data_IF_158481168498
#
_entry.id   IF_158481168498
#
_cell.length_a   1.000
_cell.length_b   1.000
_cell.length_c   1.000
_cell.angle_alpha   90.00
_cell.angle_beta   90.00
_cell.angle_gamma   90.00
#
_symmetry.space_group_name_H-M   'P 1'
#
loop_
_entity.id
_entity.type
_entity.pdbx_description
1 polymer ?
#
# COMPACT_ATOMS: atom_id res chain seq x y z
N UNK A 1 -18.65 6.96 13.96
CA UNK A 1 -17.44 6.59 15.05
C UNK A 1 -17.55 4.94 14.67
N UNK A 2 -18.35 4.39 15.66
CA UNK A 2 -18.66 3.06 15.87
C UNK A 2 -18.70 1.81 15.03
N UNK A 3 -19.19 2.45 13.39
CA UNK A 3 -19.06 1.54 12.25
C UNK A 3 -17.31 1.48 11.61
N UNK A 4 -17.06 2.29 11.58
CA UNK A 4 -15.63 2.44 10.90
C UNK A 4 -14.37 1.22 11.94
N UNK A 5 -15.22 1.49 13.46
CA UNK A 5 -14.16 0.87 14.38
C UNK A 5 -14.23 -0.34 14.55
N UNK A 6 -15.96 -0.76 14.19
CA UNK A 6 -16.06 -2.22 14.40
C UNK A 6 -15.32 -3.18 13.18
N UNK A 7 -15.60 -2.67 11.81
CA UNK A 7 -14.74 -2.78 10.87
C UNK A 7 -13.72 -3.03 10.98
N UNK A 8 -12.37 -2.00 11.47
CA UNK A 8 -11.18 -2.35 11.97
C UNK A 8 -11.07 -3.22 12.25
N UNK A 9 -11.27 -2.89 13.51
CA UNK A 9 -11.50 -4.49 14.58
C UNK A 9 -12.08 -6.04 14.19
N UNK A 10 -12.65 -5.89 12.95
CA UNK A 10 -13.10 -7.51 12.36
C UNK A 10 -11.80 -7.93 11.43
N UNK A 11 -11.13 -6.63 10.86
CA UNK A 11 -10.29 -6.95 9.82
C UNK A 11 -8.79 -7.29 11.08
N UNK A 12 -8.50 -6.45 11.51
CA UNK A 12 -7.86 -6.80 12.71
C UNK A 12 -7.37 -7.92 13.41
N UNK A 13 -8.40 -8.75 13.85
CA UNK A 13 -8.96 -9.90 14.36
C UNK A 13 -8.09 -11.24 13.19
N UNK A 14 -8.91 -10.60 12.05
CA UNK A 14 -8.43 -11.91 10.74
C UNK A 14 -6.86 -11.31 11.15
N UNK A 15 -6.05 -10.44 10.46
CA UNK A 15 -5.07 -10.35 10.39
C UNK A 15 -3.89 -10.49 11.60
N UNK A 16 -4.67 -10.63 13.13
CA UNK A 16 -3.69 -11.10 14.23
C UNK A 16 -4.13 -12.77 14.07
N UNK A 17 -5.15 -13.44 13.82
CA UNK A 17 -5.27 -14.74 13.63
C UNK A 17 -4.17 -15.23 12.46
N UNK A 18 -4.12 -15.07 11.68
CA UNK A 18 -3.53 -15.70 10.41
C UNK A 18 -1.98 -14.91 10.75
N UNK A 19 -1.53 -13.92 11.46
CA UNK A 19 -0.14 -13.45 11.81
C UNK A 19 0.28 -14.39 13.09
N UNK A 20 -0.56 -15.48 13.96
CA UNK A 20 -0.25 -16.26 14.78
C UNK A 20 -0.06 -17.31 14.56
N UNK A 21 -1.04 -18.02 13.54
CA UNK A 21 -0.85 -19.47 12.70
C UNK A 21 0.38 -19.15 11.77
N UNK A 22 1.05 -18.35 10.96
CA UNK A 22 2.08 -18.35 10.36
C UNK A 22 3.89 -18.23 11.14
N UNK A 23 3.15 -17.65 11.96
CA UNK A 23 4.30 -16.85 12.98
C UNK A 23 5.31 -16.65 12.11
N UNK A 24 4.94 -15.08 11.58
CA UNK A 24 5.11 -14.10 10.76
C UNK A 24 5.00 -12.48 11.22
N UNK A 25 5.45 -11.44 10.58
CA UNK A 25 5.16 -10.09 10.82
C UNK A 25 3.59 -9.58 11.12
N UNK A 26 3.68 -8.64 11.24
CA UNK A 26 2.07 -8.42 11.08
C UNK A 26 1.86 -7.72 9.86
N UNK A 27 2.83 -7.22 8.81
CA UNK A 27 2.94 -6.90 7.40
C UNK A 27 2.38 -7.82 6.58
N UNK A 28 3.35 -8.85 6.76
CA UNK A 28 3.19 -10.36 6.04
C UNK A 28 1.24 -10.97 5.82
N UNK A 29 1.35 -11.23 7.34
CA UNK A 29 -0.03 -11.22 7.48
C UNK A 29 -1.22 -10.17 7.20
N UNK A 30 -0.66 -9.50 6.85
CA UNK A 30 -1.89 -7.96 6.79
C UNK A 30 -1.62 -8.43 5.12
N UNK A 31 -1.19 -8.34 4.46
CA UNK A 31 -1.24 -8.73 2.50
C UNK A 31 -1.35 -10.25 2.37
N UNK A 32 -1.28 -10.79 3.20
CA UNK A 32 -2.01 -12.19 2.93
C UNK A 32 -3.06 -12.32 3.61
N UNK A 33 -3.93 -11.70 4.23
CA UNK A 33 -5.50 -11.60 4.50
C UNK A 33 -6.18 -10.68 3.53
N UNK A 34 -5.46 -9.74 2.73
CA UNK A 34 -6.11 -8.91 1.82
C UNK A 34 -5.99 -9.90 0.48
N UNK A 35 -4.62 -10.44 -0.10
CA UNK A 35 -4.82 -11.42 -0.93
C UNK A 35 -5.96 -12.52 -0.76
N UNK A 36 -5.83 -13.22 0.38
CA UNK A 36 -7.07 -14.06 0.86
C UNK A 36 -8.60 -13.86 0.60
N UNK A 37 -8.66 -12.60 0.69
CA UNK A 37 -10.24 -11.94 0.27
C UNK A 37 -10.26 -11.24 -0.47
N UNK A 38 -9.27 -10.74 -1.76
CA UNK A 38 -9.42 -10.58 -2.87
C UNK A 38 -9.72 -12.00 -3.38
N UNK A 39 -9.06 -13.21 -3.44
CA UNK A 39 -9.42 -14.56 -3.93
C UNK A 39 -10.04 -14.59 -3.42
N UNK A 40 -11.03 -14.72 -2.69
CA UNK A 40 -11.82 -15.72 -2.06
C UNK A 40 -11.22 -16.77 -1.43
N UNK A 41 -10.22 -17.04 -1.07
CA UNK A 41 -8.89 -18.36 -1.01
C UNK A 41 -8.04 -18.16 -0.02
N UNK A 42 -8.06 -19.10 0.97
CA UNK A 42 -7.20 -18.98 2.03
C UNK A 42 -6.23 -19.70 1.75
N UNK A 43 -5.16 -19.29 1.12
CA UNK A 43 -3.49 -19.66 1.08
C UNK A 43 -2.94 -20.75 2.22
N UNK A 44 -2.92 -22.14 1.86
CA UNK A 44 -2.03 -23.13 2.89
C UNK A 44 -0.99 -23.52 1.84
N UNK A 45 0.00 -23.24 2.26
CA UNK A 45 1.52 -23.24 2.02
C UNK A 45 2.21 -24.38 2.98
N UNK A 46 2.76 -25.80 2.50
CA UNK A 46 3.38 -26.93 3.46
C UNK A 46 2.31 -27.45 4.92
N UNK A 47 1.21 -27.12 4.95
CA UNK A 47 0.16 -27.09 5.74
C UNK A 47 0.13 -26.28 6.77
N UNK A 48 0.09 -25.01 6.76
CA UNK A 48 0.33 -23.90 7.00
C UNK A 48 -0.56 -22.59 6.40
N UNK A 49 -1.89 -22.27 7.14
CA UNK A 49 -2.00 -22.47 8.16
C UNK A 49 -2.61 -23.86 8.48
N UNK A 50 -2.72 -24.54 9.41
CA UNK A 50 -3.47 -25.42 9.98
C UNK A 50 -5.15 -25.67 9.48
N UNK A 51 -5.66 -26.63 9.61
CA UNK A 51 -6.99 -27.32 9.07
C UNK A 51 -7.83 -26.48 9.92
N UNK A 52 -7.36 -26.54 11.85
CA UNK A 52 -8.36 -25.43 12.45
C UNK A 52 -8.57 -24.23 12.39
N UNK A 53 -7.38 -23.55 11.99
CA UNK A 53 -7.36 -21.97 11.85
C UNK A 53 -7.34 -21.59 10.53
N UNK A 54 -7.68 -22.24 9.31
CA UNK A 54 -8.55 -22.38 7.89
C UNK A 54 -9.79 -22.12 8.63
N UNK A 55 -10.61 -22.90 9.41
CA UNK A 55 -11.88 -23.07 9.81
C UNK A 55 -12.34 -21.88 10.60
N UNK A 56 -11.35 -21.35 10.96
CA UNK A 56 -11.89 -20.41 12.38
C UNK A 56 -11.51 -18.74 11.25
N UNK A 57 -10.57 -18.88 10.23
CA UNK A 57 -10.47 -17.62 9.36
C UNK A 57 -11.49 -17.93 8.53
N UNK A 58 -11.77 -18.56 8.03
CA UNK A 58 -13.32 -18.57 7.11
C UNK A 58 -14.20 -18.47 7.41
N UNK A 59 -14.75 -18.28 8.99
CA UNK A 59 -15.74 -17.61 9.59
C UNK A 59 -15.57 -16.35 9.61
N UNK A 60 -14.23 -15.69 10.24
CA UNK A 60 -14.09 -14.34 10.34
C UNK A 60 -14.30 -13.32 8.91
N UNK A 61 -13.73 -14.00 7.70
CA UNK A 61 -13.59 -13.96 6.78
C UNK A 61 -15.34 -13.53 6.22
N UNK A 62 -15.69 -14.60 6.27
CA UNK A 62 -17.52 -14.57 6.08
C UNK A 62 -17.93 -13.48 6.66
N UNK A 63 -18.26 -13.48 7.90
CA UNK A 63 -18.46 -12.30 8.80
C UNK A 63 -18.10 -10.83 8.65
N UNK A 64 -16.94 -10.94 7.36
CA UNK A 64 -16.92 -9.43 6.96
C UNK A 64 -17.59 -8.74 6.24
N UNK A 65 -18.63 -9.82 5.45
CA UNK A 65 -19.44 -9.29 4.48
C UNK A 65 -18.28 -8.75 3.43
N UNK A 66 -17.38 -9.01 2.79
CA UNK A 66 -16.33 -8.39 2.39
C UNK A 66 -16.72 -7.72 0.96
N UNK A 67 -17.43 -8.15 -0.01
CA UNK A 67 -17.75 -7.79 -1.13
C UNK A 67 -18.95 -6.91 -1.19
N UNK A 68 -19.61 -6.67 0.26
CA UNK A 68 -20.52 -5.17 0.30
C UNK A 68 -19.81 -4.48 0.99
N UNK A 69 -18.65 -3.88 1.06
CA UNK A 69 -17.95 -2.95 2.01
C UNK A 69 -17.16 -2.05 0.87
N UNK A 70 -17.92 -0.94 0.60
CA UNK A 70 -17.19 0.37 0.13
C UNK A 70 -15.77 0.26 -0.40
N UNK A 71 -15.54 0.05 -2.10
CA UNK A 71 -14.13 0.41 -2.17
C UNK A 71 -13.04 1.50 -1.30
N UNK A 72 -13.96 2.44 -0.59
CA UNK A 72 -13.44 3.79 -0.04
C UNK A 72 -13.20 3.26 1.32
N UNK A 73 -14.11 2.10 2.01
CA UNK A 73 -13.68 1.49 3.43
C UNK A 73 -12.80 0.83 3.45
N UNK A 74 -12.74 -0.33 2.46
CA UNK A 74 -12.00 -1.18 2.12
C UNK A 74 -10.05 -0.51 2.39
N UNK A 75 -9.78 0.41 1.07
CA UNK A 75 -8.37 1.07 1.40
C UNK A 75 -8.26 2.11 2.75
N UNK A 76 -9.46 3.10 3.59
CA UNK A 76 -9.34 2.94 4.71
C UNK A 76 -8.78 2.25 5.54
N UNK A 77 -9.80 1.15 5.87
CA UNK A 77 -9.38 0.09 6.69
C UNK A 77 -7.45 -0.69 6.40
N UNK A 78 -7.40 -1.22 5.03
CA UNK A 78 -5.79 -1.11 5.11
C UNK A 78 -5.00 -0.02 5.57
N UNK A 79 -5.32 1.16 4.95
CA UNK A 79 -4.04 2.32 5.41
C UNK A 79 -4.21 2.17 6.90
N UNK A 80 -5.22 1.85 7.42
CA UNK A 80 -4.75 2.20 8.92
C UNK A 80 -4.17 0.65 10.16
N UNK A 81 -4.64 -0.32 8.95
CA UNK A 81 -3.84 -1.81 9.45
C UNK A 81 -2.12 -1.37 8.91
N UNK A 82 -2.42 -1.01 7.45
CA UNK A 82 -0.59 -0.30 7.25
C UNK A 82 -0.16 0.25 8.58
N UNK A 83 -0.56 1.50 9.05
CA UNK A 83 -0.16 2.39 10.05
C UNK A 83 0.39 1.58 11.30
N UNK A 84 -0.59 0.50 11.57
CA UNK A 84 -0.38 -0.50 12.46
C UNK A 84 0.35 -1.32 12.47
N UNK A 85 0.94 -1.81 11.34
CA UNK A 85 1.75 -2.92 10.42
C UNK A 85 3.21 -1.98 11.34
N UNK A 86 3.62 -0.78 10.21
CA UNK A 86 4.79 -0.21 10.50
C UNK A 86 4.97 -0.06 12.14
N UNK A 87 4.40 0.78 12.97
CA UNK A 87 4.55 0.25 13.85
C UNK A 87 4.50 -0.91 15.00
N UNK A 88 4.01 -1.42 14.98
CA UNK A 88 4.43 -2.87 15.75
C UNK A 88 5.52 -4.16 14.90
N UNK A 89 5.60 -3.81 14.14
CA UNK A 89 6.99 -4.85 13.28
C UNK A 89 7.76 -3.61 13.67
N UNK A 90 8.15 -2.16 13.90
CA UNK A 90 9.44 -1.72 14.03
C UNK A 90 10.29 -1.10 13.12
N UNK A 91 9.39 -0.57 11.95
CA UNK A 91 10.29 -0.21 11.57
C UNK A 91 11.13 1.17 11.51
N UNK A 92 11.86 1.42 10.85
CA UNK A 92 12.85 2.37 10.86
C UNK A 92 12.23 3.52 10.00
N UNK A 93 13.13 4.91 10.59
CA UNK A 93 12.12 6.74 10.20
C UNK A 93 11.85 6.45 9.00
N UNK A 94 12.74 5.92 7.97
CA UNK A 94 12.65 6.19 6.48
C UNK A 94 11.87 5.25 5.41
N UNK A 95 11.13 4.73 6.66
CA UNK A 95 10.01 3.65 5.72
C UNK A 95 8.76 3.91 6.44
N UNK A 96 8.39 5.32 7.59
CA UNK A 96 7.67 5.74 7.77
C UNK A 96 6.19 6.31 6.44
N UNK A 97 5.36 6.51 6.46
CA UNK A 97 4.31 6.62 5.42
C UNK A 97 4.10 8.05 5.76
N UNK A 98 4.31 8.52 4.71
CA UNK A 98 4.33 10.60 4.45
C UNK A 98 2.74 10.96 5.15
N UNK A 99 2.31 11.78 5.96
CA UNK A 99 1.48 11.99 6.56
C UNK A 99 0.53 12.79 5.03
N UNK A 100 -1.18 12.28 5.48
CA UNK A 100 -1.71 13.14 4.41
C UNK A 100 -1.48 14.44 3.78
N UNK A 101 -1.54 15.22 5.27
CA UNK A 101 -1.21 16.63 4.75
C UNK A 101 -0.60 16.89 4.25
N UNK A 102 1.13 16.63 3.73
CA UNK A 102 1.58 17.12 3.00
C UNK A 102 1.45 16.32 1.70
N UNK A 103 0.66 15.29 1.67
CA UNK A 103 0.06 14.98 0.36
C UNK A 103 -0.64 16.04 -0.33
N UNK A 104 -1.45 16.16 0.48
CA UNK A 104 -2.29 17.73 0.05
C UNK A 104 -1.18 18.68 -0.38
N UNK A 105 -0.45 19.12 -0.02
CA UNK A 105 0.63 20.11 0.07
C UNK A 105 1.09 20.03 -1.81
N UNK A 106 1.39 18.32 -1.66
CA UNK A 106 1.52 18.42 -2.65
C UNK A 106 1.03 18.27 -4.09
N UNK A 107 -0.40 17.78 -3.50
CA UNK A 107 -0.94 17.47 -5.01
C UNK A 107 -1.47 19.30 -4.75
N UNK A 108 -1.53 20.22 -4.09
CA UNK A 108 -1.92 21.45 -5.03
C UNK A 108 -0.66 22.16 -5.51
N UNK A 109 0.46 21.78 -5.65
CA UNK A 109 1.66 22.34 -5.94
C UNK A 109 1.19 21.54 -7.57
N UNK A 110 1.24 20.31 -7.46
CA UNK A 110 1.20 19.39 -8.63
C UNK A 110 0.32 20.07 -9.39
N UNK A 111 -1.47 20.16 -9.08
CA UNK A 111 -2.46 20.82 -9.82
C UNK A 111 -2.11 21.92 -10.26
N UNK A 112 -1.81 22.73 -10.02
CA UNK A 112 -0.92 24.28 -10.62
C UNK A 112 -0.03 24.07 -11.80
N UNK A 113 0.97 23.11 -11.46
CA UNK A 113 2.30 23.38 -12.63
C UNK A 113 2.44 22.23 -13.03
N UNK A 114 1.39 21.00 -12.80
CA UNK A 114 1.45 19.64 -13.94
C UNK A 114 0.33 20.26 -14.70
N UNK A 115 0.15 19.87 -16.24
CA UNK A 115 -0.44 20.19 -16.98
C UNK A 115 -1.49 19.00 -17.04
N UNK A 116 -2.87 19.90 -17.82
CA UNK A 116 -4.09 18.58 -17.86
C UNK A 116 -3.94 17.98 -18.56
N UNK A 117 -3.09 16.91 -19.37
CA UNK A 117 -2.69 15.97 -19.91
C UNK A 117 -2.72 15.00 -19.42
N UNK A 118 -2.27 13.35 -20.74
CA UNK A 118 -1.56 12.08 -19.67
C UNK A 118 0.04 12.60 -19.24
N UNK A 119 0.03 11.80 -18.22
CA UNK A 119 1.72 12.31 -17.66
C UNK A 119 1.89 10.84 -17.01
N UNK A 120 2.94 10.85 -17.09
CA UNK A 120 4.04 9.72 -16.05
C UNK A 120 4.58 10.26 -14.79
N UNK A 121 4.22 9.53 -13.98
CA UNK A 121 4.35 10.08 -12.38
C UNK A 121 5.25 9.17 -11.78
N UNK A 122 6.39 9.00 -11.20
CA UNK A 122 7.22 7.93 -10.54
C UNK A 122 7.58 8.86 -9.45
N UNK A 123 7.43 7.78 -8.25
CA UNK A 123 8.08 7.66 -7.02
C UNK A 123 9.00 6.52 -6.44
N UNK A 124 10.16 7.26 -6.64
CA UNK A 124 11.28 6.46 -6.61
C UNK A 124 11.80 5.71 -5.42
N UNK A 125 11.03 6.12 -4.74
CA UNK A 125 11.16 5.56 -3.11
C UNK A 125 9.74 5.12 -2.43
N UNK A 126 8.75 4.48 -3.19
CA UNK A 126 7.56 4.71 -3.05
C UNK A 126 6.57 3.92 -1.91
N UNK A 127 7.75 3.29 -0.85
CA UNK A 127 7.55 2.86 0.38
C UNK A 127 6.08 2.29 0.46
N UNK A 128 5.13 2.24 1.08
CA UNK A 128 3.70 2.06 1.06
C UNK A 128 2.73 2.37 0.43
N UNK A 129 3.23 3.48 -0.53
CA UNK A 129 2.10 3.88 -1.48
C UNK A 129 1.55 5.39 -1.16
N UNK A 130 1.39 5.38 -0.16
CA UNK A 130 0.43 6.33 0.53
C UNK A 130 0.35 7.63 -0.20
N UNK A 131 1.34 8.37 -0.14
CA UNK A 131 2.33 9.69 -0.43
C UNK A 131 1.36 9.62 -1.81
N UNK A 132 2.23 8.64 -3.05
CA UNK A 132 1.64 9.08 -4.32
C UNK A 132 -0.07 8.65 -4.19
N UNK A 133 -0.35 7.53 -3.51
CA UNK A 133 -1.70 7.48 -4.10
C UNK A 133 -2.38 8.39 -3.10
N UNK A 134 -2.51 9.30 -1.94
CA UNK A 134 -2.99 10.09 -1.74
C UNK A 134 -2.91 11.41 -2.45
N UNK A 135 -1.88 11.84 -3.26
CA UNK A 135 -1.69 12.78 -4.10
C UNK A 135 -2.56 12.72 -5.39
N UNK A 136 -2.84 11.13 -6.24
CA UNK A 136 -3.05 10.94 -7.08
C UNK A 136 -5.02 10.92 -7.30
N UNK A 137 -5.16 10.69 -6.36
CA UNK A 137 -6.74 10.53 -5.62
C UNK A 137 -7.35 11.73 -5.47
N UNK A 138 -6.28 13.30 -4.97
CA UNK A 138 -6.92 14.36 -5.12
C UNK A 138 -6.99 14.85 -5.91
N UNK A 139 -5.77 14.55 -6.99
CA UNK A 139 -5.59 15.14 -7.89
C UNK A 139 -6.75 14.98 -8.86
N UNK A 140 -7.51 13.44 -9.17
CA UNK A 140 -8.72 12.72 -9.86
C UNK A 140 -10.05 13.62 -9.10
N UNK A 141 -9.91 14.18 -7.97
CA UNK A 141 -11.45 14.53 -7.53
C UNK A 141 -10.62 16.28 -7.71
N UNK A 142 -10.18 17.03 -8.02
CA UNK A 142 -9.71 17.92 -8.70
C UNK A 142 -10.26 18.08 -10.52
N UNK A 143 -9.53 17.06 -11.02
CA UNK A 143 -10.13 16.82 -12.77
C UNK A 143 -11.74 16.06 -12.89
N UNK A 144 -12.25 16.21 -12.29
CA UNK A 144 -13.72 15.52 -12.33
C UNK A 144 -13.40 13.99 -12.47
N UNK A 145 -12.64 13.51 -11.67
CA UNK A 145 -12.24 11.78 -11.91
C UNK A 145 -11.70 11.16 -13.17
N UNK A 146 -10.98 12.43 -13.89
CA UNK A 146 -10.66 11.89 -15.62
C UNK A 146 -9.34 11.22 -14.54
N UNK A 147 -8.93 10.54 -14.88
CA UNK A 147 -7.59 9.26 -14.89
C UNK A 147 -6.69 9.92 -16.11
N UNK A 148 -5.56 10.67 -15.39
CA UNK A 148 -4.51 11.06 -16.59
C UNK A 148 -2.80 10.24 -16.15
N UNK A 149 -2.99 9.54 -15.46
CA UNK A 149 -1.90 9.53 -14.26
C UNK A 149 -1.31 8.26 -14.85
N UNK A 150 -0.18 8.23 -15.57
CA UNK A 150 0.85 6.73 -15.67
C UNK A 150 1.66 6.45 -14.33
N UNK A 151 1.10 5.68 -13.53
CA UNK A 151 1.90 5.96 -11.83
C UNK A 151 2.94 4.56 -12.02
N UNK A 152 4.27 4.85 -11.80
CA UNK A 152 5.29 3.82 -11.46
C UNK A 152 6.09 4.32 -10.31
N UNK A 153 6.27 2.95 -9.38
CA UNK A 153 6.74 3.07 -8.12
C UNK A 153 7.82 2.14 -8.32
N UNK A 154 8.99 2.91 -7.38
CA UNK A 154 10.42 1.94 -7.72
C UNK A 154 10.52 2.01 -5.70
N UNK A 155 10.84 0.81 -5.19
CA UNK A 155 11.34 0.61 -3.64
C UNK A 155 12.50 -0.56 -4.26
N UNK A 156 13.44 -0.18 -3.12
CA UNK A 156 14.65 -1.29 -3.03
C UNK A 156 14.02 -2.53 -1.83
N UNK A 157 13.07 -2.42 -1.24
CA UNK A 157 12.55 -2.86 -0.03
C UNK A 157 10.75 -3.62 -0.92
N UNK A 158 11.12 -5.17 -0.52
CA UNK A 158 9.66 -6.11 -1.15
C UNK A 158 8.72 -6.12 0.03
N UNK A 159 8.83 -5.86 1.19
CA UNK A 159 7.68 -5.39 1.93
C UNK A 159 6.98 -4.51 2.15
N UNK A 160 7.62 -3.14 1.61
CA UNK A 160 6.87 -2.08 0.90
C UNK A 160 6.33 -2.18 -0.22
N UNK A 161 7.17 -2.83 -1.18
CA UNK A 161 6.36 -2.49 -2.13
C UNK A 161 4.96 -3.68 -2.27
N UNK A 162 4.91 -4.51 -1.82
CA UNK A 162 4.04 -5.32 -1.25
C UNK A 162 2.62 -4.67 -0.49
N UNK A 163 2.88 -4.07 0.36
CA UNK A 163 1.67 -2.97 0.80
C UNK A 163 1.34 -1.61 0.11
N UNK A 164 2.22 -1.44 -1.00
CA UNK A 164 2.14 -0.15 -1.96
C UNK A 164 1.28 -1.25 -2.96
N UNK A 165 1.63 -2.71 -3.63
CA UNK A 165 0.60 -3.54 -4.21
C UNK A 165 -0.69 -3.24 -3.92
N UNK A 166 -0.99 -4.10 -2.64
CA UNK A 166 -2.52 -4.37 -2.04
C UNK A 166 -2.95 -2.62 -2.24
N UNK A 167 -2.50 -1.88 -1.40
CA UNK A 167 -3.02 -0.26 -1.91
C UNK A 167 -3.70 0.22 -2.86
N UNK A 168 -2.30 -0.36 -3.75
CA UNK A 168 -3.25 0.26 -5.17
C UNK A 168 -4.29 -0.46 -5.59
N UNK A 169 -3.94 -1.98 -6.13
CA UNK A 169 -5.50 -2.88 -6.18
C UNK A 169 -6.39 -2.10 -5.18
N UNK A 170 -6.80 -1.51 -4.08
CA UNK A 170 -7.77 -1.54 -3.56
C UNK A 170 -8.17 -0.42 -3.90
N UNK A 171 -7.16 0.92 -4.32
CA UNK A 171 -8.22 1.63 -4.87
C UNK A 171 -8.21 2.03 -5.72
N UNK A 172 -8.02 0.86 -7.23
CA UNK A 172 -8.31 0.60 -8.21
C UNK A 172 -7.25 1.85 -8.93
N UNK A 173 -5.87 1.67 -8.94
CA UNK A 173 -4.70 2.30 -9.47
C UNK A 173 -3.85 1.43 -10.01
N UNK A 174 -3.94 1.73 -11.53
CA UNK A 174 -2.95 1.02 -12.39
C UNK A 174 -1.32 1.66 -12.21
N UNK A 175 -0.87 0.83 -11.62
CA UNK A 175 1.21 1.49 -11.07
C UNK A 175 1.58 0.00 -11.26
N UNK A 176 2.98 0.86 -12.20
CA UNK A 176 3.90 -0.38 -12.41
C UNK A 176 5.19 -0.12 -10.87
N UNK A 177 5.11 -1.41 -10.32
CA UNK A 177 5.82 -1.58 -9.03
C UNK A 177 7.44 -2.00 -9.39
N UNK A 178 8.64 -1.76 -9.35
CA UNK A 178 9.93 -2.23 -9.50
C UNK A 178 10.39 -2.33 -8.40
N UNK A 179 10.95 -3.62 -7.98
CA UNK A 179 12.11 -3.79 -6.67
C UNK A 179 13.17 -3.86 -7.38
N UNK A 180 13.69 -2.41 -6.96
CA UNK A 180 15.11 -1.88 -7.74
C UNK A 180 15.67 -1.14 -6.28
N UNK A 181 17.27 -1.02 -7.04
CA UNK A 181 17.41 0.57 -6.44
C UNK A 181 17.71 1.44 -7.02
N UNK A 182 17.01 2.76 -6.73
CA UNK A 182 16.54 3.87 -7.40
C UNK A 182 17.68 4.75 -7.61
N UNK A 183 18.82 4.45 -7.17
CA UNK A 183 20.08 5.17 -7.55
C UNK A 183 20.81 4.41 -9.40
N UNK A 184 20.14 2.77 -9.48
CA UNK A 184 20.59 2.21 -10.70
C UNK A 184 19.76 2.57 -11.85
N UNK A 185 20.10 2.93 -12.98
CA UNK A 185 19.35 2.95 -14.29
C UNK A 185 17.78 2.65 -14.08
N UNK A 186 16.86 3.53 -14.04
CA UNK A 186 15.36 2.82 -13.77
C UNK A 186 14.96 2.40 -15.26
N UNK A 187 14.36 1.14 -15.37
CA UNK A 187 13.43 0.19 -16.03
C UNK A 187 12.34 0.88 -17.01
N UNK A 188 11.88 2.09 -16.31
CA UNK A 188 10.64 2.98 -16.38
C UNK A 188 11.32 4.29 -17.90
N UNK A 189 9.99 4.94 -18.30
CA UNK A 189 10.42 5.81 -18.87
C UNK A 189 10.95 7.25 -18.45
N UNK A 190 11.42 8.10 -19.39
CA UNK A 190 11.65 9.15 -18.53
C UNK A 190 10.57 10.31 -18.14
N UNK A 191 10.30 10.19 -16.43
CA UNK A 191 9.02 10.89 -16.08
C UNK A 191 9.04 12.38 -16.45
N UNK A 192 7.55 13.00 -16.53
CA UNK A 192 7.36 14.21 -16.55
C UNK A 192 7.43 14.71 -15.20
N UNK A 193 6.93 13.87 -13.92
CA UNK A 193 6.87 14.51 -13.11
C UNK A 193 7.76 13.16 -11.65
N UNK A 194 8.22 13.74 -10.96
CA UNK A 194 9.07 12.60 -9.96
C UNK A 194 8.09 13.34 -8.71
N UNK A 195 7.92 12.57 -7.87
CA UNK A 195 7.62 12.87 -6.09
C UNK A 195 8.05 11.53 -5.38
N UNK A 196 8.37 12.37 -4.14
CA UNK A 196 9.32 11.38 -2.97
C UNK A 196 9.21 11.69 -2.15
N UNK A 197 8.87 11.14 -0.81
CA UNK A 197 9.90 11.64 0.58
C UNK A 197 10.89 10.44 1.23
N UNK A 198 11.92 11.30 0.51
CA UNK A 198 13.45 10.73 0.17
C UNK A 198 13.78 10.08 1.63
N UNK A 199 14.62 9.03 1.57
CA UNK A 199 15.01 8.39 2.95
C UNK A 199 16.45 9.15 2.76
N UNK A 200 16.61 9.42 3.94
CA UNK A 200 17.55 10.25 5.01
C UNK A 200 18.58 9.32 5.63
N UNK A 201 20.03 8.88 4.95
CA UNK A 201 21.10 8.27 5.69
C UNK A 201 21.77 7.66 4.62
N UNK A 202 23.30 7.17 4.88
CA UNK A 202 24.06 6.77 4.05
C UNK A 202 23.60 5.42 3.04
N UNK A 203 23.86 5.89 2.16
CA UNK A 203 23.80 4.82 1.21
C UNK A 203 24.65 4.15 0.80
N UNK A 204 24.52 2.70 0.87
CA UNK A 204 25.94 1.62 1.62
C UNK A 204 26.49 0.98 0.26
N UNK A 205 26.00 0.80 -0.99
CA UNK A 205 26.55 0.72 -2.23
C UNK A 205 27.79 1.63 -2.61
N UNK A 206 29.22 2.05 -2.02
CA UNK A 206 30.33 2.79 -2.53
C UNK A 206 30.13 3.20 -3.98
N UNK A 207 30.19 2.24 -4.86
CA UNK A 207 30.28 1.79 -6.12
C UNK A 207 29.51 2.33 -7.15
N UNK A 208 28.62 2.78 -6.41
CA UNK A 208 27.22 3.45 -6.80
C UNK A 208 27.03 5.47 -6.56
N UNK A 209 27.59 5.57 -5.61
CA UNK A 209 27.73 6.84 -4.52
C UNK A 209 28.10 8.18 -5.44
#
# INVERSE_FOLDING_TARGET
MGKFEKLFNQFLDCVQTLQKALNVSFTEALVETFDNLEQGKIKVENGAPDEQTVAELSKKYQSLDYDEISQKDKAQVFTFLTLKAINDDGFDVNKMPTPPAISTVIAMLMHKLVKNEKVEIVDPTIGTGILLFSIISQLKALNHSKDNYQLVGIDNDEEMLNLADVAAHLNDFDIELYCQDALMPWMCSNPDVVVSDLPIGYYPVDENA
#
